data_IF_744264873673
#
_entry.id   IF_744264873673
#
_cell.length_a   1.000
_cell.length_b   1.000
_cell.length_c   1.000
_cell.angle_alpha   90.00
_cell.angle_beta   90.00
_cell.angle_gamma   90.00
#
_symmetry.space_group_name_H-M   'P 1'
#
loop_
_entity.id
_entity.type
_entity.pdbx_description
1 polymer ?
#
# COMPACT_ATOMS: atom_id res chain seq x y z
N UNK A 1 -5.57 -2.17 -11.81
CA UNK A 1 -4.85 -2.30 -11.25
C UNK A 1 -4.94 -1.76 -9.78
N UNK A 2 -4.60 -2.90 -9.08
CA UNK A 2 -5.10 -2.59 -7.25
C UNK A 2 -4.09 -1.09 -6.88
N UNK A 3 -4.57 -0.10 -5.77
CA UNK A 3 -6.06 -0.48 -5.59
C UNK A 3 -7.14 -0.33 -5.98
N UNK A 4 -8.07 -1.15 -5.86
CA UNK A 4 -9.51 -0.99 -5.99
C UNK A 4 -10.53 -0.15 -5.71
N UNK A 5 -11.78 0.61 -5.53
CA UNK A 5 -12.85 1.37 -4.71
C UNK A 5 -13.50 0.38 -3.63
N UNK A 6 -13.47 -1.26 -4.58
CA UNK A 6 -14.11 -1.98 -3.80
C UNK A 6 -13.16 -2.63 -2.60
N UNK A 7 -11.99 -2.93 -3.26
CA UNK A 7 -11.00 -3.72 -1.90
C UNK A 7 -10.57 -2.68 -1.33
N UNK A 8 -10.27 -1.16 -1.51
CA UNK A 8 -10.35 -0.36 -0.52
C UNK A 8 -11.34 -0.40 0.36
N UNK A 9 -12.74 -0.11 0.57
CA UNK A 9 -14.07 -0.16 1.45
C UNK A 9 -13.68 -1.70 2.31
N UNK A 10 -13.18 -2.40 1.65
CA UNK A 10 -13.59 -4.05 2.34
C UNK A 10 -12.52 -3.87 3.31
N UNK A 11 -11.16 -3.10 3.57
CA UNK A 11 -10.35 -2.86 4.74
C UNK A 11 -11.05 -2.13 6.02
N UNK A 12 -12.17 -1.45 5.45
CA UNK A 12 -12.92 -0.77 7.04
C UNK A 12 -13.23 -1.75 7.52
N UNK A 13 -14.06 -1.58 8.65
CA UNK A 13 -14.55 -2.46 9.81
C UNK A 13 -16.38 -2.07 9.51
N UNK A 14 -17.30 -2.08 9.53
CA UNK A 14 -19.08 -2.00 9.90
C UNK A 14 -19.36 -2.93 10.86
N UNK A 15 -20.11 -2.49 11.47
CA UNK A 15 -20.82 -3.32 12.76
C UNK A 15 -22.27 -3.90 12.19
N UNK A 16 -22.99 -3.29 11.31
CA UNK A 16 -24.01 -3.77 9.90
C UNK A 16 -24.29 -3.92 9.19
N UNK A 17 -22.98 -3.58 7.99
CA UNK A 17 -22.60 -4.23 6.97
C UNK A 17 -21.68 -5.48 7.18
N UNK A 18 -22.14 -6.60 6.79
CA UNK A 18 -20.84 -7.79 6.31
C UNK A 18 -19.53 -7.23 5.39
N UNK A 19 -20.64 -6.70 4.42
CA UNK A 19 -19.58 -6.74 3.35
C UNK A 19 -19.55 -4.98 3.58
N UNK A 20 -18.44 -3.95 3.96
CA UNK A 20 -18.50 -2.42 3.48
C UNK A 20 -18.93 -2.30 2.18
N UNK A 21 -18.10 -2.64 1.57
CA UNK A 21 -18.85 -2.10 -0.17
C UNK A 21 -20.66 -2.46 0.18
N UNK A 22 -21.26 -2.98 0.36
CA UNK A 22 -22.55 -2.87 0.10
C UNK A 22 -22.92 -1.55 0.77
N UNK A 23 -22.34 -1.15 1.55
CA UNK A 23 -22.54 0.72 2.81
C UNK A 23 -22.45 1.42 1.33
N UNK A 24 -21.35 1.19 0.74
CA UNK A 24 -21.05 2.16 -0.78
C UNK A 24 -22.00 2.43 -1.12
N UNK A 25 -22.45 1.00 -1.89
CA UNK A 25 -23.26 1.34 -2.87
C UNK A 25 -24.79 1.46 -2.47
N UNK A 26 -25.49 1.42 -1.38
CA UNK A 26 -26.11 1.82 -0.56
C UNK A 26 -26.22 3.45 -0.60
N UNK A 27 -24.99 3.59 0.16
CA UNK A 27 -24.89 5.12 0.15
C UNK A 27 -25.05 5.96 -1.14
N UNK A 28 -24.52 5.46 -2.34
CA UNK A 28 -24.70 6.06 -3.78
C UNK A 28 -25.90 6.02 -4.28
N UNK A 29 -26.68 4.76 -3.86
CA UNK A 29 -28.53 4.75 -4.11
C UNK A 29 -29.29 5.84 -4.02
N UNK A 30 -29.18 6.20 -2.54
CA UNK A 30 -29.60 6.99 -1.66
C UNK A 30 -29.16 8.36 -1.69
N UNK A 31 -27.80 8.76 -2.23
CA UNK A 31 -28.03 10.29 -3.07
C UNK A 31 -28.17 10.17 -4.06
N UNK A 32 -28.28 9.13 -5.52
CA UNK A 32 -29.04 9.34 -6.38
C UNK A 32 -30.54 9.48 -6.29
N UNK A 33 -31.34 8.71 -5.45
CA UNK A 33 -32.62 8.67 -5.05
C UNK A 33 -32.86 10.22 -5.03
N UNK A 34 -32.09 10.90 -3.42
CA UNK A 34 -32.49 11.87 -3.05
C UNK A 34 -32.06 13.24 -4.19
N UNK A 35 -31.48 12.95 -5.00
CA UNK A 35 -31.32 14.16 -6.06
C UNK A 35 -32.65 14.01 -7.23
N UNK A 36 -32.78 12.91 -7.38
CA UNK A 36 -34.34 13.08 -8.38
C UNK A 36 -35.30 13.13 -7.20
N UNK A 37 -35.46 13.16 -6.33
CA UNK A 37 -36.63 13.58 -5.39
C UNK A 37 -35.97 14.21 -4.11
N UNK A 38 -36.03 15.25 -4.65
CA UNK A 38 -35.79 16.93 -3.28
C UNK A 38 -36.14 16.77 -2.10
N UNK A 39 -37.95 16.20 -2.82
CA UNK A 39 -38.89 16.44 -1.77
C UNK A 39 -39.23 15.29 -0.83
N UNK A 40 -38.35 14.19 -1.01
CA UNK A 40 -38.65 12.83 -0.44
C UNK A 40 -37.50 13.15 1.17
N UNK A 41 -38.49 13.33 2.15
CA UNK A 41 -37.65 12.85 3.40
C UNK A 41 -37.29 11.24 3.71
N UNK A 42 -36.74 11.21 4.70
CA UNK A 42 -35.95 9.75 5.29
C UNK A 42 -36.66 8.44 5.01
N UNK A 43 -38.07 8.87 4.98
CA UNK A 43 -39.61 7.69 5.48
C UNK A 43 -39.65 7.01 4.20
N UNK A 44 -39.54 7.99 2.97
CA UNK A 44 -40.02 7.67 1.58
C UNK A 44 -39.07 6.91 0.83
N UNK A 45 -37.68 7.78 1.10
CA UNK A 45 -36.32 7.52 0.87
C UNK A 45 -36.32 5.98 1.05
N UNK A 46 -36.12 6.14 2.12
CA UNK A 46 -35.92 4.43 3.30
C UNK A 46 -37.00 3.15 2.56
N UNK A 47 -38.69 3.52 2.87
CA UNK A 47 -39.04 2.73 1.56
C UNK A 47 -38.76 2.36 0.46
N UNK A 48 -38.40 3.61 0.04
CA UNK A 48 -38.20 3.47 -1.76
C UNK A 48 -37.03 2.42 -2.21
N UNK A 49 -36.16 2.21 -1.36
CA UNK A 49 -34.60 1.79 -1.27
C UNK A 49 -34.52 0.75 0.10
N UNK A 50 -35.80 0.16 0.47
CA UNK A 50 -35.79 -0.93 1.69
C UNK A 50 -34.19 -0.93 2.57
N UNK A 51 -34.24 0.46 2.52
CA UNK A 51 -33.64 0.44 3.94
C UNK A 51 -34.00 1.32 5.71
N UNK A 52 -33.54 1.35 6.49
CA UNK A 52 -33.59 1.73 7.62
C UNK A 52 -33.92 3.12 7.51
N UNK A 53 -34.73 3.83 8.10
CA UNK A 53 -34.60 5.44 7.56
C UNK A 53 -34.26 6.26 8.72
N UNK A 54 -33.92 5.45 9.54
CA UNK A 54 -32.76 6.23 10.34
C UNK A 54 -31.07 6.18 9.76
N UNK A 55 -30.92 5.07 9.14
CA UNK A 55 -29.56 4.96 8.17
C UNK A 55 -29.41 6.27 6.74
N UNK A 56 -31.01 6.13 6.79
CA UNK A 56 -30.92 7.07 5.39
C UNK A 56 -30.84 8.75 6.07
N UNK A 57 -31.64 9.14 7.40
CA UNK A 57 -31.35 10.63 7.51
C UNK A 57 -30.22 10.64 7.80
N UNK A 58 -28.93 9.95 8.62
CA UNK A 58 -27.74 10.00 8.23
C UNK A 58 -27.35 11.00 7.05
N UNK A 59 -27.81 9.73 6.49
CA UNK A 59 -26.87 9.93 5.02
C UNK A 59 -27.23 11.40 4.25
N UNK A 60 -28.64 11.53 4.47
CA UNK A 60 -29.66 13.00 3.77
C UNK A 60 -29.20 13.94 4.84
N UNK A 61 -28.48 14.26 5.62
CA UNK A 61 -28.19 15.32 6.61
C UNK A 61 -26.18 15.34 6.29
N UNK A 62 -25.71 14.89 5.15
CA UNK A 62 -24.16 15.51 4.90
C UNK A 62 -23.34 14.59 5.33
N UNK A 63 -24.11 13.05 6.25
CA UNK A 63 -23.30 12.49 7.07
C UNK A 63 -22.84 11.04 6.08
N UNK A 64 -21.37 11.34 5.81
CA UNK A 64 -20.73 10.47 4.91
C UNK A 64 -20.06 8.86 5.51
N UNK A 65 -20.61 8.28 4.93
CA UNK A 65 -19.62 6.71 5.37
C UNK A 65 -18.36 6.71 5.69
N UNK A 66 -17.34 6.16 6.45
CA UNK A 66 -15.95 6.18 6.26
C UNK A 66 -15.63 5.79 5.03
N UNK A 67 -15.56 4.09 4.71
CA UNK A 67 -15.40 3.81 3.07
C UNK A 67 -15.80 4.41 2.09
N UNK A 68 -16.54 5.67 2.13
CA UNK A 68 -16.88 6.38 1.00
C UNK A 68 -15.93 7.53 0.63
N UNK A 69 -15.88 7.93 2.16
CA UNK A 69 -14.69 9.09 2.72
C UNK A 69 -13.54 8.72 1.85
N UNK A 70 -12.98 7.69 2.46
CA UNK A 70 -12.03 6.96 2.07
C UNK A 70 -11.65 7.00 0.97
N UNK A 71 -12.51 6.31 -0.22
CA UNK A 71 -12.47 6.26 -1.65
C UNK A 71 -12.54 7.52 -2.33
N UNK A 72 -13.36 8.97 -1.67
CA UNK A 72 -13.11 9.94 -2.50
C UNK A 72 -11.74 10.48 -1.72
N UNK A 73 -11.53 10.83 -0.89
CA UNK A 73 -9.97 10.83 -0.49
C UNK A 73 -8.75 9.78 -1.58
N UNK A 74 -9.04 8.59 -1.81
CA UNK A 74 -7.84 7.99 -2.92
C UNK A 74 -8.29 8.29 -4.32
N UNK A 75 -9.66 8.92 -4.22
CA UNK A 75 -9.98 9.24 -6.22
C UNK A 75 -9.14 10.77 -6.00
N UNK A 76 -9.42 11.79 -5.18
CA UNK A 76 -8.43 12.98 -5.02
C UNK A 76 -6.96 12.79 -5.42
N UNK A 77 -6.75 12.46 -4.59
CA UNK A 77 -5.00 11.43 -4.95
C UNK A 77 -4.79 10.66 -6.48
N UNK A 78 -6.12 10.15 -7.14
CA UNK A 78 -5.92 9.77 -8.23
C UNK A 78 -5.03 7.31 -8.08
N UNK A 79 -5.13 7.48 -6.50
CA UNK A 79 -4.60 6.41 -5.86
C UNK A 79 -5.32 4.93 -6.64
N UNK A 80 -6.63 5.40 -7.39
CA UNK A 80 -7.83 4.27 -7.16
C UNK A 80 -7.64 3.54 -8.75
N UNK A 81 -7.40 2.16 -8.78
CA UNK A 81 -7.35 2.24 -10.82
C UNK A 81 -6.22 2.74 -11.04
N UNK A 82 -5.44 3.14 -10.68
CA UNK A 82 -4.25 3.58 -11.92
C UNK A 82 -3.74 2.94 -13.01
N UNK A 83 -3.17 3.86 -13.92
CA UNK A 83 -3.13 3.18 -14.99
C UNK A 83 -1.61 2.87 -14.78
N UNK A 84 -1.32 1.62 -14.88
CA UNK A 84 0.09 0.63 -14.94
C UNK A 84 1.43 1.56 -14.96
N UNK A 85 1.37 2.40 -16.03
CA UNK A 85 2.24 2.66 -16.43
C UNK A 85 2.49 4.47 -15.94
N UNK A 86 1.53 4.77 -15.35
CA UNK A 86 1.42 6.27 -14.72
C UNK A 86 2.45 6.31 -13.78
N UNK A 87 2.66 7.71 -13.42
CA UNK A 87 3.92 8.46 -12.48
C UNK A 87 2.97 7.45 -11.00
N UNK A 88 1.72 8.02 -10.75
CA UNK A 88 0.83 7.21 -9.56
C UNK A 88 0.91 5.40 -9.37
N UNK A 89 0.88 4.69 -10.14
CA UNK A 89 1.17 3.36 -10.20
C UNK A 89 2.65 3.48 -9.61
N UNK A 90 3.57 4.26 -10.30
CA UNK A 90 5.41 3.85 -10.00
C UNK A 90 5.31 4.03 -8.79
N UNK A 91 4.75 5.22 -8.31
CA UNK A 91 4.50 5.97 -6.63
C UNK A 91 4.49 4.91 -6.06
N UNK A 92 2.91 4.59 -5.95
CA UNK A 92 2.72 3.43 -4.75
C UNK A 92 3.56 2.39 -4.54
N UNK A 93 3.89 1.86 -6.25
CA UNK A 93 4.63 0.28 -6.07
C UNK A 93 6.16 0.76 -5.62
N UNK A 94 6.35 1.75 -5.46
CA UNK A 94 7.65 2.26 -5.17
C UNK A 94 7.62 2.34 -3.06
N UNK A 95 6.64 2.82 -3.20
CA UNK A 95 6.23 3.29 -1.66
C UNK A 95 5.69 1.69 -0.87
N UNK A 96 5.35 1.03 -1.61
CA UNK A 96 4.66 -0.55 -1.27
C UNK A 96 6.10 -1.24 -1.03
N UNK A 97 7.58 -1.12 -1.81
CA UNK A 97 8.85 -1.99 -2.06
C UNK A 97 9.33 -0.88 -0.47
N UNK A 98 9.24 0.14 -0.27
CA UNK A 98 9.53 0.56 0.84
C UNK A 98 8.79 0.30 2.49
N UNK A 99 7.63 -0.16 2.09
CA UNK A 99 6.56 -0.62 3.49
C UNK A 99 7.56 -1.92 3.24
N UNK A 100 7.66 -2.69 2.66
CA UNK A 100 7.34 -4.30 3.05
C UNK A 100 9.15 -4.36 2.85
N UNK A 101 10.24 -4.08 2.19
CA UNK A 101 11.67 -4.01 3.38
C UNK A 101 11.65 -3.33 4.46
N UNK A 102 11.65 -1.80 4.41
CA UNK A 102 11.91 -1.56 5.59
C UNK A 102 10.81 -0.60 6.49
N UNK A 103 10.03 -0.66 6.17
CA UNK A 103 8.49 0.16 6.93
C UNK A 103 7.43 -0.84 7.63
N UNK A 104 6.46 -0.14 7.75
CA UNK A 104 5.13 -1.25 8.29
C UNK A 104 4.21 -0.75 8.43
N UNK A 105 2.82 -0.74 8.50
CA UNK A 105 1.29 -0.39 8.40
C UNK A 105 0.64 -0.57 9.68
N UNK A 106 0.46 0.23 10.40
CA UNK A 106 0.02 -0.02 11.95
C UNK A 106 -1.44 -1.02 11.82
N UNK A 107 -1.59 -1.90 12.34
CA UNK A 107 -2.98 -2.45 11.78
C UNK A 107 -4.48 -2.18 12.19
N UNK A 108 -4.28 -1.11 13.48
CA UNK A 108 -5.38 -0.58 14.22
C UNK A 108 -5.59 1.12 13.79
N UNK A 109 -4.62 1.36 13.17
CA UNK A 109 -4.90 2.79 12.44
C UNK A 109 -4.61 3.02 10.80
N UNK A 110 -4.14 1.49 10.22
CA UNK A 110 -3.41 1.70 8.88
C UNK A 110 -2.43 2.92 8.44
N UNK A 111 -1.74 3.50 9.51
CA UNK A 111 -0.73 4.32 9.17
C UNK A 111 0.66 3.63 8.84
N UNK A 112 0.59 4.10 7.86
CA UNK A 112 2.56 3.93 7.20
C UNK A 112 3.57 4.80 7.50
N UNK A 113 4.60 3.79 7.97
CA UNK A 113 5.65 4.15 8.39
C UNK A 113 7.73 3.47 7.35
N UNK A 114 8.18 4.86 7.74
CA UNK A 114 9.25 3.94 6.95
C UNK A 114 10.36 4.53 7.15
N UNK A 115 11.58 3.20 8.24
CA UNK A 115 12.33 3.16 8.62
C UNK A 115 13.58 3.56 7.56
N UNK A 116 14.29 4.55 7.76
CA UNK A 116 15.75 4.87 7.16
C UNK A 116 16.85 3.81 7.45
N UNK A 117 17.21 3.32 6.03
CA UNK A 117 18.40 2.15 6.49
C UNK A 117 19.63 2.57 6.18
N UNK A 118 20.54 1.24 5.84
CA UNK A 118 22.22 1.68 5.22
C UNK A 118 21.97 2.39 4.21
N UNK A 119 21.73 2.17 2.83
CA UNK A 119 21.11 3.02 1.75
C UNK A 119 20.00 3.58 1.05
N UNK A 120 19.14 3.35 2.35
CA UNK A 120 18.33 4.75 1.41
C UNK A 120 18.23 5.65 3.33
N UNK A 121 18.24 6.76 2.52
CA UNK A 121 18.48 7.81 3.47
C UNK A 121 16.64 8.37 3.15
N UNK A 122 16.85 9.54 4.43
CA UNK A 122 15.36 9.95 4.57
C UNK A 122 14.52 10.40 3.53
N UNK A 123 15.86 11.35 3.02
CA UNK A 123 15.11 11.92 1.31
C UNK A 123 14.63 11.37 0.28
N UNK A 124 15.21 9.94 0.27
CA UNK A 124 14.65 9.11 -0.82
C UNK A 124 13.30 8.38 -0.69
N UNK A 125 13.44 8.25 0.83
CA UNK A 125 11.29 7.76 1.36
C UNK A 125 10.78 8.70 1.56
N UNK A 126 11.51 10.23 1.49
CA UNK A 126 10.51 11.18 1.05
C UNK A 126 9.38 11.57 0.31
N UNK A 127 10.58 11.27 -0.81
CA UNK A 127 10.40 11.30 -2.07
C UNK A 127 9.18 10.29 -2.68
N UNK A 128 9.41 9.19 -2.28
CA UNK A 128 8.57 8.32 -2.59
C UNK A 128 6.92 8.67 -1.90
N UNK A 129 7.00 8.52 -0.86
CA UNK A 129 5.51 9.78 -0.54
C UNK A 129 4.61 11.07 -1.17
N UNK A 130 5.81 11.87 -1.68
CA UNK A 130 5.45 13.06 -2.43
C UNK A 130 5.37 12.89 -3.93
N UNK A 131 5.87 11.61 -4.15
CA UNK A 131 5.01 11.09 -5.44
C UNK A 131 3.86 10.36 -5.67
N UNK A 132 3.19 9.93 -4.62
CA UNK A 132 2.09 9.79 -4.03
C UNK A 132 1.08 11.14 -3.51
N UNK A 133 1.48 12.25 -3.73
CA UNK A 133 0.71 13.59 -3.24
C UNK A 133 0.72 13.54 -1.79
N UNK A 134 1.80 12.52 -1.16
CA UNK A 134 1.57 12.66 0.55
C UNK A 134 2.55 13.78 1.32
N UNK A 135 2.44 14.79 1.95
CA UNK A 135 3.41 15.27 2.77
C UNK A 135 3.53 14.65 4.07
N UNK A 136 4.86 14.22 4.49
CA UNK A 136 5.57 13.74 5.46
C UNK A 136 6.42 14.59 6.23
N UNK A 137 5.90 13.67 7.45
CA UNK A 137 7.19 14.06 8.84
C UNK A 137 8.36 13.32 9.54
N UNK A 138 9.12 13.59 10.15
CA UNK A 138 9.84 12.69 10.70
C UNK A 138 9.70 12.45 12.47
N UNK A 139 9.70 11.30 12.40
CA UNK A 139 9.44 11.08 13.94
C UNK A 139 10.88 10.15 14.68
N UNK A 140 11.07 10.23 15.81
CA UNK A 140 12.36 9.88 16.83
C UNK A 140 13.62 10.70 15.64
N UNK A 141 13.67 11.81 15.25
CA UNK A 141 15.07 11.93 14.64
C UNK A 141 16.09 11.98 15.90
N UNK A 142 15.66 12.84 17.05
CA UNK A 142 16.70 12.78 17.90
C UNK A 142 16.88 11.80 19.32
N UNK A 143 15.92 10.92 19.33
CA UNK A 143 15.32 9.56 20.20
C UNK A 143 16.62 8.80 20.18
N UNK A 144 17.23 8.88 21.19
CA UNK A 144 18.16 7.71 21.54
C UNK A 144 17.81 5.98 21.49
N UNK A 145 17.98 5.17 20.91
CA UNK A 145 17.53 3.81 21.24
C UNK A 145 16.20 3.71 19.96
N UNK A 146 15.50 4.90 19.10
CA UNK A 146 14.44 4.30 18.11
C UNK A 146 15.19 4.31 16.80
N UNK A 147 14.44 3.93 15.99
CA UNK A 147 15.24 3.94 14.47
C UNK A 147 14.23 5.48 13.73
N UNK A 148 14.81 6.22 13.10
CA UNK A 148 14.13 7.43 12.81
C UNK A 148 13.20 7.13 11.69
N UNK A 149 11.86 7.59 11.81
CA UNK A 149 11.00 7.26 11.06
C UNK A 149 10.68 8.42 9.87
N UNK A 150 9.67 7.84 8.42
CA UNK A 150 8.96 8.69 7.84
C UNK A 150 7.78 8.26 7.62
N UNK A 151 6.82 9.34 7.89
CA UNK A 151 5.41 9.24 8.13
C UNK A 151 4.99 10.44 7.42
N UNK A 152 3.60 10.03 6.84
CA UNK A 152 2.73 10.70 5.89
C UNK A 152 1.60 11.84 7.44
N UNK A 153 1.84 13.16 7.40
CA UNK A 153 1.28 14.16 8.04
C UNK A 153 -0.38 13.88 7.78
N UNK A 154 -0.90 13.86 6.42
CA UNK A 154 -2.00 13.74 6.39
C UNK A 154 -2.45 12.53 5.25
N UNK A 155 -3.67 11.93 5.29
CA UNK A 155 -4.54 10.79 4.53
C UNK A 155 -4.18 9.42 5.02
N UNK A 156 -3.32 9.22 5.81
CA UNK A 156 -2.16 8.40 6.61
C UNK A 156 -2.96 6.89 6.38
N UNK A 157 -4.00 6.92 6.77
CA UNK A 157 -5.11 5.73 7.17
C UNK A 157 -5.69 5.15 5.63
N UNK A 158 -6.07 6.35 4.82
CA UNK A 158 -6.11 6.22 2.90
C UNK A 158 -5.14 5.31 2.36
N UNK A 159 -4.08 5.98 2.64
CA UNK A 159 -3.26 5.52 2.10
C UNK A 159 -2.37 3.92 2.40
N UNK A 160 -2.34 4.06 3.84
CA UNK A 160 -1.71 2.20 3.96
C UNK A 160 -2.90 1.46 3.81
N UNK A 161 -4.08 1.44 3.88
CA UNK A 161 -5.43 0.85 3.44
C UNK A 161 -5.12 0.72 1.88
N UNK A 162 -4.64 1.57 0.96
CA UNK A 162 -4.44 1.67 -0.31
C UNK A 162 -3.58 0.34 -0.46
N UNK A 163 -2.22 0.67 0.42
CA UNK A 163 -0.95 -0.36 0.22
C UNK A 163 -1.24 -1.62 0.73
N UNK A 164 -1.97 -1.79 1.94
CA UNK A 164 -3.02 -2.94 2.21
C UNK A 164 -2.94 -3.85 1.60
N UNK A 165 -4.19 -3.05 -0.04
CA UNK A 165 -4.76 -4.16 -0.92
C UNK A 165 -4.13 -4.06 -1.96
N UNK A 166 -2.91 -3.68 -1.83
CA UNK A 166 -1.48 -3.82 -3.06
C UNK A 166 -0.60 -5.12 -2.58
N UNK A 167 -1.19 -5.73 -1.09
CA UNK A 167 -0.31 -6.63 -0.72
C UNK A 167 0.25 -6.75 0.49
N UNK A 168 0.37 -5.26 0.98
CA UNK A 168 1.10 -4.93 2.06
C UNK A 168 0.77 -5.29 3.47
N UNK A 169 1.35 -6.19 4.86
CA UNK A 169 0.38 -6.27 5.95
C UNK A 169 0.26 -5.02 6.48
N UNK A 170 -0.98 -5.28 7.16
CA UNK A 170 -1.43 -3.97 8.49
C UNK A 170 -0.86 -5.17 9.63
N UNK A 171 0.11 -4.54 10.49
CA UNK A 171 0.79 -5.20 11.48
C UNK A 171 1.70 -5.96 11.45
N UNK A 172 2.15 -7.04 11.73
CA UNK A 172 3.22 -8.16 11.72
C UNK A 172 3.69 -8.46 10.15
N UNK A 173 4.62 -8.50 10.01
CA UNK A 173 4.97 -9.19 8.34
C UNK A 173 4.62 -10.36 8.59
N UNK A 174 4.71 -11.16 9.77
CA UNK A 174 4.46 -12.83 9.74
C UNK A 174 3.32 -13.51 9.08
N UNK A 175 3.33 -14.32 8.53
CA UNK A 175 1.53 -14.83 8.53
C UNK A 175 1.48 -14.16 6.71
N UNK A 176 2.18 -13.01 6.35
CA UNK A 176 1.91 -13.08 5.27
C UNK A 176 2.62 -13.50 3.59
N UNK A 177 1.51 -14.58 3.13
CA UNK A 177 2.38 -15.46 2.58
C UNK A 177 2.81 -15.44 0.80
N UNK A 178 2.45 -14.14 0.66
CA UNK A 178 2.16 -14.08 -0.86
C UNK A 178 2.93 -12.80 -1.32
N UNK A 179 4.37 -12.96 -2.17
CA UNK A 179 4.51 -11.69 -2.74
C UNK A 179 3.52 -10.95 -3.80
N UNK A 180 3.55 -9.19 -3.66
CA UNK A 180 2.76 -8.99 -4.78
C UNK A 180 2.52 -8.66 -5.87
N UNK A 181 0.98 -9.36 -6.39
CA UNK A 181 1.08 -9.46 -7.90
C UNK A 181 1.34 -7.99 -8.27
N UNK A 182 0.73 -6.94 -8.16
CA UNK A 182 0.69 -5.53 -8.61
C UNK A 182 2.22 -5.31 -9.08
N UNK A 183 3.46 -5.83 -8.34
CA UNK A 183 4.46 -5.54 -8.55
C UNK A 183 4.86 -6.39 -10.39
N UNK A 184 4.17 -7.19 -10.70
CA UNK A 184 3.97 -7.60 -12.04
C UNK A 184 2.75 -6.84 -13.17
N UNK A 185 1.96 -6.37 -12.79
CA UNK A 185 1.18 -5.28 -13.00
C UNK A 185 1.41 -3.91 -13.86
N UNK A 186 3.13 -3.37 -13.42
CA UNK A 186 3.66 -2.22 -13.95
C UNK A 186 4.56 -2.76 -14.48
N UNK A 187 5.15 -1.41 -15.34
CA UNK A 187 6.31 -1.12 -16.15
C UNK A 187 7.01 -2.19 -15.83
N UNK A 188 7.99 -2.61 -16.42
CA UNK A 188 9.40 -2.88 -16.49
C UNK A 188 10.24 -2.04 -15.59
N UNK A 189 10.51 -0.49 -16.05
CA UNK A 189 10.87 0.24 -15.08
C UNK A 189 10.52 0.34 -13.59
N UNK A 190 9.08 0.25 -13.64
CA UNK A 190 8.90 0.44 -11.94
C UNK A 190 9.17 -1.08 -11.43
N UNK A 191 8.81 -2.59 -11.82
CA UNK A 191 9.62 -3.23 -11.37
C UNK A 191 10.76 -3.35 -11.10
N UNK A 192 12.04 -2.60 -11.86
CA UNK A 192 13.36 -2.25 -11.48
C UNK A 192 13.89 -2.23 -10.50
N UNK A 193 13.10 -0.72 -10.26
CA UNK A 193 12.69 0.39 -9.15
C UNK A 193 12.43 0.16 -7.93
N UNK A 194 11.14 -0.63 -7.34
CA UNK A 194 11.28 -1.99 -6.66
C UNK A 194 12.12 -3.13 -6.15
N UNK A 195 12.70 -3.46 -7.33
CA UNK A 195 13.65 -4.52 -7.03
C UNK A 195 14.96 -3.65 -6.04
N UNK A 196 15.35 -2.72 -6.58
CA UNK A 196 16.41 -1.58 -6.29
C UNK A 196 16.28 -1.00 -4.59
N UNK A 197 14.77 -0.74 -4.33
CA UNK A 197 14.00 -0.19 -2.94
C UNK A 197 14.36 -1.31 -1.94
N UNK A 198 14.08 -2.31 -2.84
CA UNK A 198 13.98 -3.35 -1.70
C UNK A 198 15.33 -4.24 -1.62
N UNK A 199 16.10 -4.13 -2.23
CA UNK A 199 17.70 -4.57 -1.86
C UNK A 199 18.29 -4.09 -1.48
N UNK A 200 18.36 -2.70 -1.25
CA UNK A 200 18.79 -1.27 -0.65
C UNK A 200 18.46 -1.69 0.38
N UNK A 201 16.95 -1.65 1.20
CA UNK A 201 16.77 -1.98 2.55
C UNK A 201 17.10 -2.85 2.67
N UNK A 202 17.17 -4.24 2.12
CA UNK A 202 17.52 -5.39 3.03
C UNK A 202 18.59 -6.28 2.93
N UNK A 203 19.63 -5.75 1.95
CA UNK A 203 20.90 -6.70 1.14
C UNK A 203 22.09 -6.19 2.12
N UNK A 204 22.27 -6.99 2.81
CA UNK A 204 23.89 -7.26 3.08
C UNK A 204 24.51 -7.86 2.09
N UNK A 205 26.10 -6.87 2.15
CA UNK A 205 27.13 -8.07 1.25
C UNK A 205 27.84 -8.54 2.08
N UNK A 206 28.08 -9.72 1.20
CA UNK A 206 28.84 -10.86 1.78
C UNK A 206 30.46 -9.95 1.74
N UNK A 207 31.55 -10.72 2.79
CA UNK A 207 32.73 -9.91 3.17
C UNK A 207 33.67 -10.26 1.90
N UNK A 208 34.36 -9.86 0.95
CA UNK A 208 35.09 -9.67 0.19
C UNK A 208 34.51 -10.19 -1.46
N UNK A 209 33.13 -10.24 -1.65
CA UNK A 209 32.53 -10.38 -2.57
C UNK A 209 31.39 -9.04 -3.18
N UNK A 210 31.35 -9.00 -4.37
CA UNK A 210 30.04 -8.06 -4.76
C UNK A 210 28.72 -8.85 -4.27
N UNK A 211 28.87 -10.11 -3.78
CA UNK A 211 27.35 -10.76 -3.85
C UNK A 211 26.44 -9.89 -2.74
N UNK A 212 25.42 -10.12 -2.43
CA UNK A 212 24.58 -9.74 -1.42
C UNK A 212 23.62 -10.76 -1.22
N UNK A 213 23.38 -10.54 0.16
CA UNK A 213 21.93 -11.55 1.11
C UNK A 213 21.32 -10.90 1.63
N UNK A 214 20.00 -10.97 1.57
CA UNK A 214 18.56 -10.69 1.88
C UNK A 214 18.26 -11.98 2.64
N UNK A 215 18.36 -12.08 4.45
CA UNK A 215 17.49 -12.64 5.13
C UNK A 215 16.71 -12.28 5.81
N UNK A 216 15.33 -12.93 5.80
CA UNK A 216 13.76 -12.57 6.37
C UNK A 216 13.33 -13.75 6.74
N UNK A 217 12.34 -13.27 7.67
CA UNK A 217 11.65 -14.07 8.55
C UNK A 217 10.18 -14.11 7.72
N UNK A 218 10.58 -14.50 6.30
CA UNK A 218 8.91 -14.42 5.59
C UNK A 218 8.61 -15.89 4.95
N UNK A 219 7.60 -16.56 4.70
CA UNK A 219 7.28 -17.86 4.15
C UNK A 219 7.72 -18.33 2.54
N UNK A 220 8.00 -19.11 2.55
CA UNK A 220 8.97 -19.89 1.59
C UNK A 220 8.54 -19.10 -0.01
N UNK A 221 6.85 -19.27 0.21
CA UNK A 221 6.33 -18.69 -1.05
C UNK A 221 6.52 -17.14 -1.48
N UNK A 222 6.23 -16.36 -0.39
CA UNK A 222 6.94 -14.87 -0.64
C UNK A 222 8.65 -14.39 -0.73
N UNK A 223 9.84 -15.30 -0.09
CA UNK A 223 11.25 -15.87 -1.19
C UNK A 223 11.27 -16.02 -2.86
N UNK A 224 10.45 -17.36 -2.79
CA UNK A 224 10.24 -17.77 -4.08
C UNK A 224 10.07 -16.63 -5.12
N UNK A 225 8.88 -15.40 -4.76
CA UNK A 225 8.32 -14.45 -5.52
C UNK A 225 9.76 -13.38 -5.49
N UNK A 226 9.89 -13.05 -4.38
CA UNK A 226 11.04 -12.16 -4.19
C UNK A 226 12.20 -12.72 -5.50
N UNK A 227 12.71 -13.49 -5.48
CA UNK A 227 13.52 -14.69 -6.26
C UNK A 227 12.97 -14.34 -7.29
N UNK A 228 12.18 -14.47 -7.97
CA UNK A 228 11.60 -14.49 -9.50
C UNK A 228 11.67 -13.23 -9.86
N UNK A 229 11.01 -12.03 -9.23
CA UNK A 229 11.52 -10.93 -9.29
C UNK A 229 12.76 -10.35 -9.82
N UNK A 230 13.61 -10.58 -8.89
CA UNK A 230 14.96 -10.11 -8.87
C UNK A 230 15.73 -11.32 -10.25
N UNK A 231 15.73 -12.18 -10.62
CA UNK A 231 15.75 -12.88 -11.79
C UNK A 231 15.12 -12.35 -13.01
N UNK A 232 13.72 -12.01 -12.83
CA UNK A 232 13.59 -11.54 -14.18
C UNK A 232 13.66 -9.95 -14.37
N UNK A 233 13.98 -8.86 -13.31
CA UNK A 233 14.30 -7.69 -13.36
C UNK A 233 16.23 -7.67 -13.79
N UNK A 234 17.26 -8.34 -13.45
CA UNK A 234 18.26 -8.39 -13.78
C UNK A 234 18.72 -9.09 -14.83
N UNK A 235 18.09 -10.51 -15.17
CA UNK A 235 18.79 -11.46 -15.82
C UNK A 235 19.54 -11.98 -15.77
N UNK A 236 19.95 -12.44 -14.29
CA UNK A 236 20.82 -12.86 -13.58
C UNK A 236 20.78 -13.88 -12.65
N UNK A 237 21.63 -14.24 -11.92
CA UNK A 237 21.82 -15.53 -11.37
C UNK A 237 21.36 -14.93 -9.73
N UNK A 238 20.28 -15.82 -9.39
CA UNK A 238 19.65 -15.25 -7.99
C UNK A 238 19.15 -16.94 -7.48
N UNK A 239 19.58 -16.87 -6.21
CA UNK A 239 19.30 -18.47 -5.25
C UNK A 239 18.63 -18.33 -4.04
N UNK A 240 17.85 -19.07 -3.83
CA UNK A 240 17.20 -19.17 -2.84
C UNK A 240 18.06 -20.03 -2.12
N UNK A 241 17.95 -19.69 -0.70
CA UNK A 241 18.63 -20.86 0.63
C UNK A 241 17.25 -20.87 1.54
N UNK A 242 17.51 -21.76 2.62
CA UNK A 242 16.71 -21.86 4.21
C UNK A 242 16.61 -20.24 4.44
N UNK A 243 15.56 -19.47 3.80
CA UNK A 243 15.05 -18.19 4.34
C UNK A 243 15.92 -17.01 4.11
N UNK A 244 16.83 -17.49 2.77
CA UNK A 244 17.81 -16.28 2.58
C UNK A 244 17.58 -16.56 0.45
N UNK A 245 17.86 -14.93 0.24
CA UNK A 245 18.00 -14.70 -1.22
C UNK A 245 19.13 -14.07 -1.51
N UNK A 246 20.00 -14.82 -2.26
CA UNK A 246 21.36 -14.93 -2.83
C UNK A 246 21.32 -14.33 -3.75
N UNK A 247 21.82 -12.55 -3.97
CA UNK A 247 21.64 -11.98 -5.53
C UNK A 247 23.48 -11.96 -5.41
N UNK A 248 23.81 -12.38 -6.71
CA UNK A 248 24.90 -12.39 -7.64
C UNK A 248 25.62 -11.43 -7.73
N UNK A 249 26.83 -10.92 -8.04
CA UNK A 249 27.71 -9.75 -8.40
C UNK A 249 27.26 -9.36 -9.82
N UNK A 250 26.81 -9.62 -10.32
CA UNK A 250 26.31 -9.31 -11.66
C UNK A 250 24.61 -9.03 -11.27
N UNK A 251 24.03 -9.63 -10.80
CA UNK A 251 22.83 -8.91 -10.62
C UNK A 251 22.46 -7.81 -9.74
N UNK A 252 23.63 -7.51 -8.88
CA UNK A 252 23.79 -6.76 -8.11
C UNK A 252 24.27 -5.02 -9.24
N UNK A 253 25.08 -5.60 -10.12
CA UNK A 253 25.68 -4.63 -10.83
C UNK A 253 24.78 -4.46 -11.73
N UNK A 254 23.80 -5.01 -12.20
CA UNK A 254 22.54 -5.42 -13.13
C UNK A 254 21.53 -4.30 -12.61
N UNK A 255 21.35 -4.17 -11.26
CA UNK A 255 20.63 -3.22 -10.63
C UNK A 255 21.22 -1.89 -9.83
N UNK A 256 22.40 -1.66 -10.40
CA UNK A 256 23.03 -0.37 -10.40
C UNK A 256 23.18 -0.10 -8.55
N UNK A 257 23.80 -1.27 -8.14
CA UNK A 257 23.75 -1.00 -6.47
C UNK A 257 25.07 -1.09 -6.33
N UNK A 258 25.54 -0.28 -5.22
CA UNK A 258 27.29 -0.32 -5.02
C UNK A 258 27.38 -0.33 -3.38
#
# INVERSE_FOLDING_TARGET
MSPTAQALARTYSDRKYTDPWEKVLDYRRVQEYAAKHPKHGRTRVGNALELPPGRVRAWLNDGMPDPVRGIQTAIDHGWLDPDSDSETATGLVELLAHILAGGSITAATFSPAVTAARRVGLHTIREAFDRVGVETSVRHGDADGRATEVVPTTDASVLGRCLVTMGAPAGEKIGHDRFPEVVWEVSSDTRRSFARIYVAHRAAEFQRKRTMVIQEDRSEAYLRGLKQLLTDVTGETVSLGNRTVTISADAVRALGID
#
